data_IF_081032385064
#
_entry.id   IF_081032385064
#
_cell.length_a   1.000
_cell.length_b   1.000
_cell.length_c   1.000
_cell.angle_alpha   90.00
_cell.angle_beta   90.00
_cell.angle_gamma   90.00
#
_symmetry.space_group_name_H-M   'P 1'
#
loop_
_entity.id
_entity.type
_entity.pdbx_description
1 polymer ?
#
# COMPACT_ATOMS: atom_id res chain seq x y z
N UNK A 1 20.70 12.89 18.88
CA UNK A 1 19.53 13.60 18.20
C UNK A 1 18.52 12.45 17.69
N UNK A 2 19.23 10.90 16.88
CA UNK A 2 18.48 9.58 16.89
C UNK A 2 17.85 8.80 18.01
N UNK A 3 18.60 8.96 18.72
CA UNK A 3 18.07 8.44 20.19
C UNK A 3 16.93 9.01 20.60
N UNK A 4 16.96 10.58 20.55
CA UNK A 4 15.66 11.24 21.30
C UNK A 4 14.71 11.11 20.00
N UNK A 5 14.87 11.32 19.15
CA UNK A 5 13.88 11.05 17.93
C UNK A 5 13.41 9.52 18.69
N UNK A 6 14.03 8.38 18.18
CA UNK A 6 13.72 6.79 18.73
C UNK A 6 12.96 6.72 20.16
N UNK A 7 13.33 7.31 20.90
CA UNK A 7 12.22 7.28 22.27
C UNK A 7 10.96 7.82 22.15
N UNK A 8 11.32 8.96 20.95
CA UNK A 8 9.85 9.88 21.14
C UNK A 8 8.78 9.06 20.18
N UNK A 9 9.35 7.95 19.01
CA UNK A 9 8.52 7.13 18.45
C UNK A 9 8.45 5.83 19.55
N UNK A 10 9.06 5.43 19.97
CA UNK A 10 8.54 4.24 20.97
C UNK A 10 7.55 4.75 22.38
N UNK A 11 7.81 5.67 22.65
CA UNK A 11 6.69 6.52 24.01
C UNK A 11 4.92 6.40 22.89
N UNK A 12 5.16 7.03 21.60
CA UNK A 12 4.08 6.87 21.02
C UNK A 12 3.39 6.09 20.58
N UNK A 13 4.09 4.84 20.09
CA UNK A 13 3.95 3.11 19.89
C UNK A 13 3.50 2.67 21.03
N UNK A 14 4.01 2.57 22.04
CA UNK A 14 3.50 2.05 23.21
C UNK A 14 2.90 2.33 24.40
N UNK A 15 2.81 3.69 24.11
CA UNK A 15 0.97 4.43 24.63
C UNK A 15 0.18 3.38 24.51
N UNK A 16 -0.54 3.13 26.02
CA UNK A 16 -1.25 2.36 26.27
C UNK A 16 -3.02 2.84 25.67
N UNK A 17 -3.01 4.22 25.29
CA UNK A 17 -3.74 5.02 25.17
C UNK A 17 -3.89 4.67 23.12
N UNK A 18 -3.18 4.20 22.87
CA UNK A 18 -2.93 3.34 21.58
C UNK A 18 -4.39 2.58 20.91
N UNK A 19 -4.65 2.80 20.07
CA UNK A 19 -6.15 1.30 19.57
C UNK A 19 -5.77 0.78 18.87
N UNK A 20 -4.64 0.68 18.69
CA UNK A 20 -3.88 -0.41 18.13
C UNK A 20 -3.09 -0.09 17.20
N UNK A 21 -1.86 -0.78 16.67
CA UNK A 21 -1.27 -0.08 15.44
C UNK A 21 -1.42 -1.45 13.96
N UNK A 22 -1.18 -0.90 12.53
CA UNK A 22 -1.06 -1.54 11.95
C UNK A 22 0.43 -1.17 11.01
N UNK A 23 1.21 -1.89 11.06
CA UNK A 23 2.73 -2.12 10.92
C UNK A 23 2.26 -3.32 8.88
N UNK A 24 3.61 -2.10 8.25
CA UNK A 24 3.61 -2.36 7.10
C UNK A 24 5.10 -3.18 6.56
N UNK A 25 5.22 -3.85 5.84
CA UNK A 25 6.43 -4.25 5.46
C UNK A 25 6.81 -4.57 3.89
N UNK A 26 7.27 -3.50 3.41
CA UNK A 26 7.14 -3.46 1.82
C UNK A 26 8.88 -3.79 1.49
N UNK A 27 8.75 -4.17 0.69
CA UNK A 27 9.85 -4.88 -0.16
C UNK A 27 10.19 -4.35 -1.91
N UNK A 28 11.04 -4.12 -2.11
CA UNK A 28 11.39 -3.35 -3.36
C UNK A 28 13.13 -3.82 -4.05
N UNK A 29 12.83 -4.72 -4.96
CA UNK A 29 13.92 -5.31 -5.72
C UNK A 29 14.92 -4.33 -6.65
N UNK A 30 16.00 -4.18 -6.82
CA UNK A 30 16.51 -3.21 -7.76
C UNK A 30 17.87 -4.50 -8.23
N UNK A 31 17.43 -5.22 -9.52
CA UNK A 31 18.79 -5.67 -9.97
C UNK A 31 18.97 -6.83 -9.20
N UNK A 32 20.15 -7.22 -8.07
CA UNK A 32 20.44 -8.03 -7.38
C UNK A 32 20.43 -7.40 -5.86
N UNK A 33 19.95 -6.30 -5.41
CA UNK A 33 19.66 -6.45 -4.25
C UNK A 33 18.22 -6.02 -4.21
N UNK A 34 18.19 -6.67 -2.50
CA UNK A 34 16.30 -5.77 -2.15
C UNK A 34 16.76 -5.06 -0.58
N UNK A 35 16.05 -4.15 -0.90
CA UNK A 35 15.56 -3.38 0.33
C UNK A 35 13.78 -3.64 0.89
N UNK A 36 13.98 -3.78 2.29
CA UNK A 36 13.04 -3.95 3.12
C UNK A 36 12.82 -2.73 3.77
N UNK A 37 11.60 -1.67 4.02
CA UNK A 37 11.21 -0.64 5.06
C UNK A 37 10.17 -1.20 5.98
N UNK A 38 10.36 -0.85 7.22
CA UNK A 38 9.09 -1.39 8.06
C UNK A 38 8.39 0.11 8.77
N UNK A 39 7.48 0.11 8.52
CA UNK A 39 6.67 1.07 8.88
C UNK A 39 5.47 0.91 9.69
N UNK A 40 5.28 1.65 10.98
CA UNK A 40 4.30 1.72 12.03
C UNK A 40 3.21 2.95 11.22
N UNK A 41 1.63 2.22 11.92
CA UNK A 41 0.76 3.42 11.71
C UNK A 41 -0.11 3.20 12.94
N UNK A 42 -0.24 4.54 13.78
CA UNK A 42 -1.08 4.57 14.32
C UNK A 42 -2.17 6.17 13.85
N UNK A 43 -3.35 5.98 14.92
CA UNK A 43 -4.31 6.80 14.67
C UNK A 43 -3.83 7.81 16.53
N UNK A 44 -3.79 9.19 15.50
CA UNK A 44 -3.41 10.17 16.92
C UNK A 44 -4.52 11.21 16.78
N UNK A 45 -5.32 11.60 17.51
CA UNK A 45 -6.80 12.26 17.09
C UNK A 45 -7.93 11.77 16.25
N UNK A 46 -7.86 12.40 15.79
CA UNK A 46 -8.54 12.63 13.86
C UNK A 46 -7.55 12.27 13.18
N UNK A 47 -5.78 12.12 13.02
CA UNK A 47 -5.12 11.65 12.21
C UNK A 47 -4.47 10.68 11.93
N UNK A 48 -4.21 9.61 11.02
CA UNK A 48 -3.16 8.61 11.05
C UNK A 48 -2.24 9.50 11.29
N UNK A 49 -1.15 8.75 11.45
CA UNK A 49 0.19 9.14 12.05
C UNK A 49 1.21 8.02 11.33
N UNK A 50 2.14 8.26 10.35
CA UNK A 50 3.21 7.02 10.32
C UNK A 50 4.17 7.88 10.98
N UNK A 51 4.92 6.12 10.89
CA UNK A 51 6.52 6.14 12.02
C UNK A 51 7.26 5.15 10.95
N UNK A 52 8.41 5.04 10.49
CA UNK A 52 9.19 4.74 9.57
C UNK A 52 10.27 3.96 10.87
N UNK A 53 9.88 2.74 11.31
CA UNK A 53 10.53 1.93 12.29
C UNK A 53 12.40 1.53 11.81
N UNK A 54 12.24 1.16 10.72
CA UNK A 54 14.03 1.20 9.80
C UNK A 54 13.77 0.28 8.27
N UNK A 55 14.92 0.23 7.67
CA UNK A 55 15.26 -0.25 6.60
C UNK A 55 16.26 -0.79 6.64
N UNK A 56 16.16 -2.14 5.88
CA UNK A 56 17.03 -3.35 6.08
C UNK A 56 17.26 -3.53 4.43
N UNK A 57 18.41 -3.91 3.72
CA UNK A 57 18.86 -4.09 2.51
C UNK A 57 19.36 -5.78 3.01
N UNK A 58 19.26 -6.50 2.31
CA UNK A 58 19.55 -7.70 1.95
C UNK A 58 19.60 -8.67 0.72
N UNK A 59 21.08 -8.42 0.51
CA UNK A 59 21.57 -9.49 -0.53
C UNK A 59 20.98 -10.75 -1.39
N UNK A 60 20.68 -11.30 -2.32
CA UNK A 60 20.04 -12.15 -2.67
C UNK A 60 19.89 -13.76 -2.04
N UNK A 61 20.70 -13.94 -1.63
CA UNK A 61 21.28 -15.08 -0.57
C UNK A 61 20.51 -15.11 1.09
N UNK A 62 19.47 -13.84 1.39
CA UNK A 62 18.85 -14.07 2.55
C UNK A 62 17.62 -14.86 2.30
N UNK A 63 17.17 -15.52 3.25
CA UNK A 63 15.63 -16.45 2.92
C UNK A 63 14.69 -15.43 3.83
N UNK A 64 13.29 -15.72 3.30
CA UNK A 64 12.42 -14.99 4.19
C UNK A 64 12.59 -15.29 5.70
N UNK A 65 12.88 -16.15 5.88
CA UNK A 65 12.76 -16.58 7.82
C UNK A 65 13.88 -14.89 8.20
N UNK A 66 14.85 -14.39 7.74
CA UNK A 66 16.26 -13.44 8.07
C UNK A 66 15.02 -12.14 8.19
N UNK A 67 14.36 -12.09 7.18
CA UNK A 67 13.30 -10.77 7.01
C UNK A 67 12.41 -10.69 8.19
N UNK A 68 11.72 -12.20 8.27
CA UNK A 68 10.47 -12.21 9.52
C UNK A 68 11.83 -12.03 11.32
N UNK A 69 12.82 -12.58 10.83
CA UNK A 69 13.87 -12.42 12.26
C UNK A 69 14.07 -10.67 12.44
N UNK A 70 13.92 -10.19 11.35
CA UNK A 70 14.43 -8.69 11.81
C UNK A 70 13.11 -7.72 12.07
N UNK A 71 12.45 -7.88 11.13
CA UNK A 71 10.91 -7.58 11.77
C UNK A 71 10.48 -7.80 13.09
N UNK A 72 10.98 -8.85 13.83
CA UNK A 72 10.81 -9.09 15.51
C UNK A 72 11.63 -8.63 16.21
N UNK A 73 12.71 -8.35 15.59
CA UNK A 73 13.85 -7.25 16.36
C UNK A 73 13.33 -6.06 16.05
N UNK A 74 13.23 -5.58 15.58
CA UNK A 74 12.79 -4.01 15.65
C UNK A 74 11.62 -3.64 16.35
N UNK A 75 10.39 -4.63 16.40
CA UNK A 75 9.21 -4.08 16.79
C UNK A 75 9.78 -4.37 18.42
N UNK A 76 10.71 -5.33 18.45
CA UNK A 76 10.58 -5.56 20.31
C UNK A 76 11.68 -4.54 20.73
N UNK A 77 12.45 -4.02 19.37
CA UNK A 77 13.27 -2.77 20.01
C UNK A 77 12.06 -1.00 20.33
N UNK A 78 11.15 -1.49 19.92
CA UNK A 78 9.80 -0.18 19.81
C UNK A 78 8.91 -0.85 21.07
N UNK A 79 8.86 -1.99 22.02
CA UNK A 79 8.44 -2.44 22.48
C UNK A 79 6.70 -2.00 22.11
N UNK A 80 6.90 -2.72 20.94
CA UNK A 80 5.34 -3.38 20.31
C UNK A 80 4.77 -4.02 21.06
N UNK A 81 3.77 -4.51 21.35
CA UNK A 81 2.70 -5.23 21.82
C UNK A 81 2.03 -6.11 20.56
N UNK A 82 2.31 -7.61 20.24
CA UNK A 82 1.95 -8.48 19.32
C UNK A 82 0.53 -8.35 19.38
N UNK A 83 -0.22 -8.50 19.95
CA UNK A 83 -1.86 -8.45 20.33
C UNK A 83 -2.49 -7.19 20.07
N UNK A 84 -1.86 -6.07 19.78
CA UNK A 84 -2.38 -4.77 19.17
C UNK A 84 -1.52 -4.78 17.66
N UNK A 85 -0.78 -5.56 17.14
CA UNK A 85 -0.29 -5.23 16.12
C UNK A 85 -0.80 -6.19 14.62
N UNK A 86 -1.33 -5.58 13.95
CA UNK A 86 -1.62 -5.80 12.47
C UNK A 86 -0.87 -6.00 11.72
N UNK A 87 -0.61 -7.04 10.82
CA UNK A 87 0.56 -6.96 9.58
C UNK A 87 0.02 -6.71 8.48
N UNK A 88 0.63 -5.78 7.25
CA UNK A 88 0.04 -5.92 6.39
C UNK A 88 1.44 -6.08 5.43
N UNK A 89 1.56 -7.06 4.52
CA UNK A 89 2.72 -7.30 4.07
C UNK A 89 2.34 -7.16 2.33
N UNK A 90 3.43 -7.30 1.73
CA UNK A 90 4.07 -7.41 0.59
C UNK A 90 3.58 -8.99 -0.14
N UNK A 91 3.09 -8.99 -1.33
CA UNK A 91 3.02 -10.75 -1.51
C UNK A 91 4.46 -11.13 -2.07
N UNK A 92 5.94 -10.18 -2.26
CA UNK A 92 6.82 -10.86 -2.13
C UNK A 92 7.66 -11.17 -0.85
N UNK A 93 6.98 -10.66 0.36
CA UNK A 93 7.26 -11.23 1.29
C UNK A 93 6.56 -12.42 2.08
N UNK A 94 7.40 -13.61 2.23
CA UNK A 94 6.46 -15.21 2.44
C UNK A 94 5.79 -14.71 3.57
N UNK A 95 3.96 -15.09 3.37
CA UNK A 95 3.30 -14.58 4.45
C UNK A 95 3.40 -15.52 5.34
N UNK A 96 3.99 -17.08 5.34
CA UNK A 96 3.76 -17.93 5.95
C UNK A 96 4.58 -17.99 7.23
N UNK A 97 5.75 -16.87 7.33
CA UNK A 97 6.72 -16.77 8.69
C UNK A 97 5.95 -15.84 9.49
N UNK A 98 4.62 -15.25 9.26
CA UNK A 98 4.39 -14.06 9.56
C UNK A 98 2.95 -14.63 10.30
N UNK A 99 2.02 -15.20 9.66
CA UNK A 99 0.90 -15.83 10.45
C UNK A 99 1.11 -16.59 11.59
N UNK A 100 2.22 -17.68 11.75
CA UNK A 100 2.64 -18.24 13.40
C UNK A 100 2.99 -16.84 14.30
N UNK A 101 2.98 -15.51 13.94
CA UNK A 101 3.47 -14.53 15.12
C UNK A 101 2.02 -13.50 15.41
N UNK A 102 0.93 -13.35 15.09
CA UNK A 102 -0.04 -12.61 14.73
C UNK A 102 -0.93 -12.39 13.29
N UNK A 103 -1.96 -11.14 13.63
CA UNK A 103 -3.03 -10.80 12.74
C UNK A 103 -1.91 -10.55 11.16
N UNK A 104 -1.54 -11.58 10.43
CA UNK A 104 -1.10 -10.78 8.90
C UNK A 104 -2.28 -11.02 7.97
N UNK A 105 -1.99 -9.57 7.31
CA UNK A 105 -3.10 -9.78 5.89
C UNK A 105 -2.38 -9.30 4.73
N UNK A 106 -2.46 -9.74 3.47
CA UNK A 106 -1.84 -9.59 2.31
C UNK A 106 -2.36 -7.91 1.80
N UNK A 107 -1.24 -7.44 1.06
CA UNK A 107 -1.72 -5.92 0.66
C UNK A 107 -2.47 -6.08 -0.65
N UNK A 108 -3.74 -5.57 -0.11
CA UNK A 108 -4.93 -5.40 -1.45
C UNK A 108 -4.33 -5.07 -2.37
N UNK A 109 -3.63 -4.04 -2.66
CA UNK A 109 -3.14 -3.93 -4.09
C UNK A 109 -1.93 -4.64 -4.74
N UNK A 110 -1.46 -5.55 -4.31
CA UNK A 110 -0.67 -6.87 -4.42
C UNK A 110 -1.80 -8.27 -5.36
N UNK A 111 -2.46 -8.26 -4.20
CA UNK A 111 -3.98 -9.08 -4.31
C UNK A 111 -4.52 -8.70 -5.84
N UNK A 112 -5.00 -7.70 -6.07
CA UNK A 112 -5.78 -7.03 -6.88
C UNK A 112 -5.18 -6.85 -8.37
N UNK A 113 -3.67 -6.59 -8.29
CA UNK A 113 -2.42 -6.72 -8.89
C UNK A 113 -2.59 -8.41 -9.72
N UNK A 114 -2.71 -9.64 -8.84
CA UNK A 114 -2.10 -10.55 -9.40
C UNK A 114 -3.50 -10.85 -10.30
N UNK A 115 -4.96 -10.49 -9.31
CA UNK A 115 -5.72 -10.87 -10.23
C UNK A 115 -5.84 -10.33 -11.54
N UNK A 116 -5.29 -8.56 -11.92
CA UNK A 116 -4.93 -8.40 -13.09
C UNK A 116 -4.33 -8.70 -14.52
N UNK A 117 -3.15 -9.53 -13.56
CA UNK A 117 -2.09 -9.93 -14.07
C UNK A 117 -2.82 -11.72 -14.73
N UNK A 118 -3.45 -12.09 -14.00
CA UNK A 118 -4.06 -13.60 -14.41
C UNK A 118 -4.84 -13.36 -15.35
N UNK A 119 -5.87 -12.16 -15.24
CA UNK A 119 -6.68 -12.56 -16.00
C UNK A 119 -6.72 -11.52 -17.75
N UNK A 120 -5.70 -10.49 -17.89
CA UNK A 120 -4.89 -10.25 -18.52
C UNK A 120 -3.85 -10.72 -19.29
N UNK A 121 -3.20 -12.18 -18.67
CA UNK A 121 -2.28 -12.75 -19.15
C UNK A 121 -2.22 -13.04 -20.54
N UNK A 122 -1.70 -12.88 -21.47
CA UNK A 122 -1.31 -13.81 -23.11
C UNK A 122 -2.08 -14.72 -23.13
N UNK A 123 -1.60 -15.57 -22.36
CA UNK A 123 -2.48 -17.26 -22.29
C UNK A 123 -3.48 -17.34 -22.10
N UNK A 124 -4.26 -16.54 -21.08
CA UNK A 124 -5.95 -16.80 -20.63
C UNK A 124 -6.30 -15.68 -21.84
N UNK A 125 -6.01 -14.89 -22.31
CA UNK A 125 -6.68 -13.87 -23.64
C UNK A 125 -7.01 -14.85 -24.70
N UNK A 126 -6.14 -15.66 -24.80
CA UNK A 126 -5.80 -16.09 -25.82
C UNK A 126 -6.31 -17.62 -25.96
N UNK A 127 -7.01 -18.37 -24.86
CA UNK A 127 -7.67 -19.50 -24.48
C UNK A 127 -8.87 -18.61 -24.73
N UNK A 128 -9.82 -17.46 -24.08
CA UNK A 128 -10.85 -16.83 -24.55
C UNK A 128 -10.69 -16.51 -25.66
N UNK A 129 -9.96 -15.78 -27.14
CA UNK A 129 -10.15 -15.93 -28.00
C UNK A 129 -9.90 -13.63 -27.93
N UNK A 130 -9.85 -13.58 -27.13
CA UNK A 130 -10.27 -12.09 -27.16
C UNK A 130 -8.75 -11.13 -27.56
N UNK A 131 -8.41 -11.36 -29.03
CA UNK A 131 -7.29 -10.88 -29.83
C UNK A 131 -7.53 -9.66 -30.06
N UNK A 132 -8.33 -8.73 -29.58
CA UNK A 132 -8.05 -7.39 -29.64
C UNK A 132 -7.46 -7.13 -28.60
N UNK A 133 -7.38 -7.26 -27.59
CA UNK A 133 -7.03 -6.86 -25.81
C UNK A 133 -5.84 -7.23 -26.01
N UNK A 134 -5.29 -8.15 -26.25
CA UNK A 134 -3.95 -8.91 -26.83
C UNK A 134 -3.11 -7.82 -27.10
N UNK A 135 -3.53 -7.76 -28.76
CA UNK A 135 -2.92 -6.34 -29.49
C UNK A 135 -3.08 -4.71 -28.69
N UNK A 136 -3.69 -4.71 -28.12
CA UNK A 136 -3.95 -3.28 -26.92
C UNK A 136 -2.94 -3.26 -26.48
N UNK A 137 -2.70 -4.39 -25.57
CA UNK A 137 -1.84 -4.70 -24.67
C UNK A 137 -0.69 -4.12 -25.48
N UNK A 138 0.04 -5.06 -25.92
CA UNK A 138 1.15 -4.89 -26.64
C UNK A 138 1.43 -3.84 -27.37
N UNK A 139 0.23 -2.74 -27.74
CA UNK A 139 0.82 -1.82 -28.54
C UNK A 139 0.61 -1.10 -26.81
N UNK A 140 0.21 -0.76 -26.10
CA UNK A 140 0.21 0.12 -24.66
C UNK A 140 1.73 -0.64 -24.15
N UNK A 141 2.33 -1.55 -24.28
CA UNK A 141 3.76 -1.50 -23.91
C UNK A 141 4.79 -1.44 -24.74
N UNK A 142 4.70 -1.71 -25.66
CA UNK A 142 5.70 -0.88 -27.10
C UNK A 142 5.60 0.42 -26.70
N UNK A 143 4.30 1.16 -26.99
CA UNK A 143 4.33 2.55 -26.54
C UNK A 143 5.22 3.19 -25.33
N UNK A 144 5.02 2.81 -24.35
CA UNK A 144 5.01 2.93 -22.94
C UNK A 144 7.07 2.41 -22.97
N UNK A 145 7.07 1.59 -23.31
CA UNK A 145 8.93 1.12 -23.49
C UNK A 145 9.42 1.93 -24.51
N UNK A 146 9.08 2.67 -25.32
CA UNK A 146 9.75 3.11 -26.72
C UNK A 146 10.24 4.34 -25.54
N UNK A 147 11.57 4.72 -26.16
CA UNK A 147 11.86 6.23 -25.01
C UNK A 147 11.44 7.40 -25.40
N UNK A 148 10.21 7.40 -26.26
CA UNK A 148 9.58 8.93 -26.31
C UNK A 148 8.54 9.15 -25.52
N UNK A 149 8.50 8.56 -24.33
CA UNK A 149 7.78 8.35 -22.99
C UNK A 149 8.07 9.21 -21.82
N UNK A 150 9.14 9.83 -22.03
CA UNK A 150 10.12 10.28 -20.79
C UNK A 150 8.77 11.06 -20.27
N UNK A 151 9.17 10.65 -18.63
CA UNK A 151 8.79 11.66 -17.62
C UNK A 151 9.11 13.34 -17.89
N UNK A 152 9.84 13.79 -18.72
CA UNK A 152 10.25 15.04 -19.33
C UNK A 152 9.88 15.51 -20.38
N UNK A 153 9.30 14.81 -21.69
CA UNK A 153 8.71 14.99 -22.40
C UNK A 153 6.83 15.72 -22.62
N UNK A 154 6.46 15.40 -21.71
CA UNK A 154 5.10 15.68 -21.31
C UNK A 154 4.59 15.74 -19.88
N UNK A 155 5.51 16.11 -19.06
CA UNK A 155 5.53 17.01 -17.69
C UNK A 155 4.95 15.56 -16.40
N UNK A 156 5.03 16.72 -15.51
CA UNK A 156 4.43 15.45 -14.40
C UNK A 156 2.98 16.00 -14.00
N UNK A 157 1.99 15.35 -13.97
CA UNK A 157 0.65 15.45 -13.67
C UNK A 157 0.35 15.24 -11.86
N UNK A 158 0.22 16.17 -11.03
CA UNK A 158 -0.03 15.25 -9.40
C UNK A 158 -1.26 14.89 -9.26
N UNK A 159 -1.70 13.73 -9.94
CA UNK A 159 -2.94 12.90 -9.20
C UNK A 159 -2.15 11.45 -8.35
N UNK A 160 -2.82 11.10 -7.06
CA UNK A 160 -2.41 10.14 -6.70
C UNK A 160 -2.02 8.75 -7.08
N UNK A 161 0.06 8.83 -7.20
CA UNK A 161 0.59 7.81 -7.68
C UNK A 161 0.27 6.23 -7.38
N UNK A 162 0.09 5.50 -8.61
CA UNK A 162 -1.20 4.48 -8.32
C UNK A 162 0.11 3.71 -7.14
N UNK A 163 0.23 3.09 -6.39
CA UNK A 163 0.61 1.87 -5.34
C UNK A 163 2.39 1.07 -6.30
N UNK A 164 3.00 1.12 -5.36
CA UNK A 164 4.44 1.03 -5.95
C UNK A 164 4.26 -0.49 -6.71
N UNK A 165 3.42 -1.48 -5.53
CA UNK A 165 3.83 -2.55 -5.95
C UNK A 165 1.96 -2.98 -6.54
N UNK A 166 1.99 -2.01 -7.68
CA UNK A 166 0.90 -2.52 -8.98
C UNK A 166 1.85 -2.44 -10.28
N UNK A 167 1.29 -3.36 -11.50
CA UNK A 167 2.26 -3.31 -12.58
C UNK A 167 2.40 -2.29 -13.60
N UNK A 168 3.48 -2.22 -13.98
CA UNK A 168 4.22 -1.98 -14.93
C UNK A 168 2.68 -2.38 -16.91
N UNK A 169 2.34 -3.11 -16.42
CA UNK A 169 0.92 -3.21 -17.48
C UNK A 169 -0.18 -2.67 -17.39
N UNK A 170 -0.93 -2.30 -16.06
CA UNK A 170 -1.71 -1.56 -15.58
C UNK A 170 -1.44 -0.06 -15.70
N UNK A 171 -0.22 0.19 -15.56
CA UNK A 171 0.41 1.71 -15.76
C UNK A 171 0.29 2.42 -17.27
N UNK A 172 0.76 0.92 -18.07
CA UNK A 172 1.58 1.36 -19.50
C UNK A 172 -0.17 1.68 -19.80
N UNK A 173 -1.07 1.06 -19.86
CA UNK A 173 -2.62 0.65 -20.00
C UNK A 173 -3.23 2.64 -19.55
N UNK A 174 -2.92 2.56 -18.41
CA UNK A 174 -3.73 4.26 -17.85
C UNK A 174 -2.93 4.90 -18.34
N UNK A 175 -1.79 5.20 -18.29
CA UNK A 175 -0.61 6.49 -18.88
C UNK A 175 -0.88 6.62 -20.54
N UNK A 176 -1.08 5.26 -21.48
CA UNK A 176 -1.77 5.65 -22.56
C UNK A 176 -3.34 5.82 -22.36
N UNK A 177 -3.98 5.95 -22.22
CA UNK A 177 -5.55 6.43 -21.71
C UNK A 177 -5.61 7.95 -21.05
N UNK A 178 -4.65 8.11 -20.56
CA UNK A 178 -4.36 10.00 -19.82
C UNK A 178 -3.86 10.79 -20.72
N UNK A 179 -2.94 10.19 -21.50
CA UNK A 179 -1.98 10.82 -22.53
C UNK A 179 -2.54 10.70 -23.83
N UNK A 180 -3.57 9.89 -24.37
CA UNK A 180 -4.28 9.62 -25.42
C UNK A 180 -3.98 10.75 -26.91
N UNK A 181 -4.19 12.03 -26.29
CA UNK A 181 -4.63 12.71 -26.98
C UNK A 181 -3.02 13.71 -27.66
N UNK A 182 -2.32 13.83 -26.55
CA UNK A 182 -0.65 14.05 -26.86
C UNK A 182 0.15 12.87 -27.62
N UNK A 183 -0.45 11.67 -27.48
CA UNK A 183 0.15 10.49 -28.13
C UNK A 183 -0.12 10.33 -29.51
N UNK A 184 -1.49 10.61 -29.93
CA UNK A 184 -1.95 10.90 -31.07
C UNK A 184 -1.37 12.18 -31.83
N UNK A 185 -1.28 13.16 -31.07
CA UNK A 185 -0.69 14.46 -31.94
C UNK A 185 1.10 14.10 -32.38
N UNK A 186 1.84 13.32 -31.13
CA UNK A 186 3.15 13.27 -31.63
C UNK A 186 3.44 12.20 -32.78
N UNK A 187 2.58 11.11 -32.68
CA UNK A 187 2.79 10.33 -33.72
C UNK A 187 2.38 10.58 -35.27
N UNK A 188 1.14 11.27 -35.30
CA UNK A 188 0.84 12.31 -36.25
C UNK A 188 2.12 13.19 -37.10
N UNK A 189 2.21 14.33 -36.11
CA UNK A 189 3.78 14.82 -36.41
C UNK A 189 5.24 14.11 -37.13
N UNK A 190 5.04 13.04 -36.78
CA UNK A 190 6.12 11.73 -37.03
C UNK A 190 5.85 11.15 -37.97
N UNK A 191 4.70 11.24 -38.62
CA UNK A 191 4.31 10.35 -39.75
C UNK A 191 4.50 8.92 -39.57
N UNK A 192 4.45 8.51 -37.88
CA UNK A 192 4.47 7.02 -37.93
C UNK A 192 2.82 6.74 -37.36
N UNK A 193 1.92 6.67 -38.27
CA UNK A 193 0.41 6.29 -38.13
C UNK A 193 0.24 5.18 -38.14
N UNK A 194 0.98 4.11 -38.15
CA UNK A 194 0.48 2.39 -38.36
C UNK A 194 0.64 2.23 -36.73
N UNK A 195 1.73 3.00 -35.80
CA UNK A 195 0.95 2.51 -34.37
C UNK A 195 -0.05 3.36 -33.57
N UNK A 196 -1.05 3.92 -34.53
CA UNK A 196 -2.29 4.61 -33.89
C UNK A 196 -3.39 3.82 -34.10
N UNK A 197 -2.93 3.02 -35.44
CA UNK A 197 -4.33 2.63 -35.96
C UNK A 197 -4.92 1.18 -35.40
N UNK A 198 -3.98 0.42 -34.56
CA UNK A 198 -4.44 -0.17 -33.72
C UNK A 198 -4.75 -0.03 -32.26
N UNK A 199 -4.91 1.18 -31.84
CA UNK A 199 -5.40 1.58 -30.89
C UNK A 199 -6.97 2.29 -30.68
N UNK A 200 -7.94 0.62 -30.49
CA UNK A 200 -8.84 0.96 -30.02
C UNK A 200 -9.13 2.29 -29.05
N UNK A 201 -9.44 3.67 -28.93
CA UNK A 201 -9.79 4.49 -28.08
C UNK A 201 -11.17 3.61 -27.08
N UNK A 202 -11.91 3.34 -27.63
CA UNK A 202 -13.04 2.89 -27.06
C UNK A 202 -12.97 1.53 -25.64
N UNK A 203 -11.90 0.53 -26.68
CA UNK A 203 -12.02 -0.18 -25.41
C UNK A 203 -10.56 0.07 -24.46
N UNK A 204 -10.03 0.74 -24.89
CA UNK A 204 -8.71 1.35 -24.23
C UNK A 204 -9.59 2.17 -22.21
N UNK A 205 -10.38 2.84 -22.90
CA UNK A 205 -11.16 3.62 -21.47
C UNK A 205 -12.34 2.93 -20.95
N UNK A 206 -12.94 1.91 -21.29
CA UNK A 206 -13.30 0.74 -21.03
C UNK A 206 -12.07 -0.31 -19.85
N UNK A 207 -11.34 -0.76 -20.39
CA UNK A 207 -10.45 -1.38 -19.56
C UNK A 207 -10.03 -0.38 -18.39
N UNK A 208 -9.51 0.95 -19.18
CA UNK A 208 -9.00 2.45 -18.00
C UNK A 208 -10.31 2.06 -16.84
N UNK A 209 -11.57 2.24 -17.48
CA UNK A 209 -12.69 2.81 -16.48
C UNK A 209 -12.62 1.28 -15.27
N UNK A 210 -12.25 -0.15 -16.03
CA UNK A 210 -12.43 -1.41 -15.05
C UNK A 210 -11.33 -1.27 -14.04
N UNK A 211 -9.93 -0.58 -14.46
CA UNK A 211 -8.84 -0.52 -13.60
C UNK A 211 -8.40 0.96 -12.79
N UNK A 212 -9.13 1.44 -13.21
CA UNK A 212 -8.96 2.74 -12.52
C UNK A 212 -9.14 2.60 -11.09
N UNK A 213 -8.87 3.16 -10.19
CA UNK A 213 -9.40 3.48 -8.66
C UNK A 213 -10.55 3.73 -8.68
N UNK A 214 -11.55 2.67 -7.15
CA UNK A 214 -12.32 3.36 -7.71
C UNK A 214 -12.88 4.49 -6.34
N UNK A 215 -12.96 5.69 -7.53
CA UNK A 215 -13.86 6.53 -6.05
C UNK A 215 -14.49 6.07 -5.11
N UNK A 216 -14.21 6.15 -4.41
CA UNK A 216 -14.89 5.92 -2.45
C UNK A 216 -15.82 4.98 -2.53
N UNK A 217 -16.23 4.08 -2.78
CA UNK A 217 -17.44 3.21 -2.15
C UNK A 217 -17.05 1.77 -1.62
N UNK A 218 -17.79 1.93 -0.48
CA UNK A 218 -17.32 0.82 1.22
C UNK A 218 -17.79 -0.35 0.76
N UNK A 219 -16.86 -1.22 1.82
CA UNK A 219 -16.71 -2.20 1.77
C UNK A 219 -18.22 -3.02 3.19
N UNK A 220 -18.53 -4.58 2.65
CA UNK A 220 -19.24 -4.91 3.76
C UNK A 220 -18.75 -5.64 4.49
N UNK A 221 -19.02 -5.89 6.13
CA UNK A 221 -18.27 -7.23 6.60
C UNK A 221 -19.70 -7.97 6.87
N UNK A 222 -18.43 -9.14 6.77
CA UNK A 222 -19.69 -10.35 7.05
C UNK A 222 -19.27 -10.79 8.99
N UNK A 223 -20.10 -11.20 9.56
CA UNK A 223 -20.06 -11.71 10.97
C UNK A 223 -20.09 -13.25 11.36
N UNK A 224 -18.70 -13.53 11.65
CA UNK A 224 -19.19 -14.76 12.78
C UNK A 224 -18.79 -14.90 14.26
N UNK A 225 -19.60 -15.32 14.68
CA UNK A 225 -20.23 -15.41 16.28
C UNK A 225 -18.90 -16.12 17.45
N UNK A 226 -18.50 -15.49 18.38
CA UNK A 226 -17.74 -16.41 19.01
C UNK A 226 -18.48 -15.73 20.48
N UNK A 227 -18.76 -16.67 21.72
CA UNK A 227 -19.64 -15.82 22.65
C UNK A 227 -18.28 -16.21 24.18
N UNK A 228 -18.60 -14.62 24.90
CA UNK A 228 -17.87 -14.92 25.81
C UNK A 228 -18.91 -14.13 26.89
N UNK A 229 -19.15 -14.74 27.87
CA UNK A 229 -19.87 -13.69 29.35
C UNK A 229 -19.09 -12.87 30.02
N UNK A 230 -19.70 -11.74 30.83
CA UNK A 230 -19.32 -10.74 31.59
C UNK A 230 -20.24 -9.48 31.51
N UNK A 231 -20.56 -8.81 32.25
CA UNK A 231 -21.26 -7.60 32.64
C UNK A 231 -20.88 -6.60 31.68
N UNK A 232 -19.60 -6.64 31.20
CA UNK A 232 -18.80 -6.01 29.90
C UNK A 232 -19.67 -6.44 28.93
N UNK A 233 -19.75 -7.73 28.17
CA UNK A 233 -20.72 -8.02 27.07
C UNK A 233 -21.65 -7.90 27.25
N UNK A 234 -22.69 -7.10 27.95
CA UNK A 234 -23.62 -6.60 28.12
C UNK A 234 -23.95 -5.48 27.35
N UNK A 235 -22.85 -4.49 28.12
CA UNK A 235 -22.64 -3.26 27.80
C UNK A 235 -22.13 -3.14 25.84
N UNK A 236 -20.97 -3.98 25.93
CA UNK A 236 -20.60 -3.88 24.28
C UNK A 236 -21.73 -4.42 23.50
N UNK A 237 -22.57 -5.35 23.60
CA UNK A 237 -23.58 -5.64 23.02
C UNK A 237 -24.58 -4.33 22.32
N UNK A 238 -24.83 -4.05 23.90
CA UNK A 238 -25.45 -3.03 23.61
C UNK A 238 -25.02 -1.76 22.74
N UNK A 239 -23.94 -1.29 22.90
CA UNK A 239 -23.27 -0.45 22.11
C UNK A 239 -23.20 -0.39 20.47
N UNK A 240 -22.99 -2.23 20.69
CA UNK A 240 -23.37 -2.58 19.43
C UNK A 240 -25.00 -2.41 18.78
N UNK A 241 -25.66 -2.98 18.89
CA UNK A 241 -27.07 -2.72 18.91
C UNK A 241 -27.77 -1.29 18.38
N UNK A 242 -27.09 -0.60 19.05
CA UNK A 242 -27.48 0.88 19.33
C UNK A 242 -27.04 1.60 18.21
N UNK A 243 -25.84 1.13 17.33
CA UNK A 243 -24.79 1.69 16.55
C UNK A 243 -25.69 1.05 15.19
N UNK A 244 -26.08 -0.07 15.65
CA UNK A 244 -26.80 -0.73 14.07
C UNK A 244 -28.32 -0.60 14.15
N UNK A 245 -28.57 -0.33 15.09
CA UNK A 245 -30.09 0.73 14.77
C UNK A 245 -30.40 2.64 14.58
N UNK A 246 -28.80 2.67 13.92
CA UNK A 246 -28.96 4.27 13.73
C UNK A 246 -29.42 4.16 11.77
N UNK A 247 -29.99 5.02 11.64
CA UNK A 247 -30.14 4.92 10.13
C UNK A 247 -28.80 5.16 9.49
N UNK A 248 -28.29 4.18 8.53
CA UNK A 248 -27.62 4.67 7.74
C UNK A 248 -26.73 5.12 7.01
N UNK A 249 -25.80 5.75 8.05
CA UNK A 249 -25.46 7.04 7.32
C UNK A 249 -25.66 8.34 6.59
N UNK A 250 -25.88 9.58 6.91
CA UNK A 250 -25.93 10.56 6.47
C UNK A 250 -24.19 10.59 6.27
N UNK A 251 -23.70 11.38 4.60
CA UNK A 251 -22.67 11.31 4.13
C UNK A 251 -21.55 12.13 4.67
N UNK A 252 -20.78 11.70 5.86
CA UNK A 252 -19.62 12.13 6.02
C UNK A 252 -18.69 11.61 5.82
N UNK A 253 -17.67 12.24 4.74
CA UNK A 253 -17.38 11.66 3.94
C UNK A 253 -15.47 11.09 4.29
N UNK A 254 -15.72 11.95 5.85
CA UNK A 254 -14.24 11.43 6.97
C UNK A 254 -14.78 10.45 7.79
N UNK A 255 -14.21 9.02 8.34
CA UNK A 255 -14.22 8.17 8.90
C UNK A 255 -13.52 8.64 10.38
N UNK A 256 -12.65 9.12 9.88
CA UNK A 256 -11.67 9.90 11.12
C UNK A 256 -12.95 10.59 11.79
N UNK A 257 -13.13 11.83 11.55
CA UNK A 257 -13.90 13.12 11.95
C UNK A 257 -15.30 12.36 12.18
N UNK A 258 -15.69 11.62 11.65
CA UNK A 258 -17.19 10.68 12.21
C UNK A 258 -16.70 10.17 13.47
N UNK A 259 -15.57 8.78 13.81
CA UNK A 259 -15.52 8.18 14.65
C UNK A 259 -15.07 8.97 15.96
N UNK A 260 -14.41 10.13 15.71
CA UNK A 260 -13.71 11.15 16.33
C UNK A 260 -15.37 11.67 17.18
N UNK A 261 -16.27 12.34 16.49
CA UNK A 261 -17.72 12.68 17.17
C UNK A 261 -18.30 11.70 17.70
N UNK A 262 -18.31 10.70 17.59
CA UNK A 262 -19.22 9.59 17.92
C UNK A 262 -18.55 8.80 19.43
N UNK A 263 -17.35 8.97 19.58
CA UNK A 263 -16.30 8.79 20.54
C UNK A 263 -16.64 8.66 21.72
N UNK A 264 -17.50 9.93 22.43
CA UNK A 264 -18.27 9.57 23.18
C UNK A 264 -19.43 8.62 23.87
N UNK A 265 -20.20 8.19 22.73
CA UNK A 265 -21.37 7.76 22.65
C UNK A 265 -20.83 6.16 22.54
N UNK A 266 -20.36 5.69 21.71
CA UNK A 266 -19.59 4.81 21.61
C UNK A 266 -17.95 4.16 21.59
N UNK A 267 -18.21 4.26 23.01
CA UNK A 267 -16.11 4.26 23.52
C UNK A 267 -15.86 3.24 23.02
N UNK A 268 -16.32 1.95 22.73
CA UNK A 268 -15.96 0.31 22.33
C UNK A 268 -15.19 -0.03 20.96
N UNK A 269 -16.59 1.02 20.50
CA UNK A 269 -16.38 0.68 18.70
C UNK A 269 -15.94 1.90 18.22
N UNK A 270 -15.77 3.16 18.54
CA UNK A 270 -14.27 4.06 18.12
C UNK A 270 -13.26 3.43 18.42
N UNK A 271 -12.71 2.77 19.54
CA UNK A 271 -11.58 2.37 19.71
C UNK A 271 -11.50 1.55 18.70
N UNK A 272 -12.42 0.24 17.86
CA UNK A 272 -12.22 -0.51 17.77
C UNK A 272 -11.82 -0.22 15.59
N UNK A 273 -13.10 0.63 15.61
CA UNK A 273 -13.03 1.74 14.15
C UNK A 273 -11.43 2.40 14.38
N UNK A 274 -10.80 3.01 15.21
CA UNK A 274 -9.66 3.90 15.19
C UNK A 274 -8.61 2.76 14.73
N UNK A 275 -8.90 1.33 15.51
CA UNK A 275 -7.35 0.40 15.20
C UNK A 275 -7.93 0.26 13.74
N UNK A 276 -8.93 -0.55 13.41
CA UNK A 276 -9.17 -0.97 11.86
C UNK A 276 -8.52 0.39 11.04
N UNK A 277 -8.90 1.31 10.87
CA UNK A 277 -8.55 2.20 9.96
C UNK A 277 -6.59 2.75 10.45
N UNK A 278 -6.58 2.51 11.46
CA UNK A 278 -4.95 2.55 11.33
C UNK A 278 -4.12 1.94 10.84
N UNK A 279 -4.85 0.44 10.28
CA UNK A 279 -4.31 -0.44 9.37
C UNK A 279 -4.33 -0.07 8.00
N UNK A 280 -2.97 0.49 6.86
CA UNK A 280 -3.36 0.56 5.83
C UNK A 280 -4.11 -0.60 5.02
N UNK A 281 -4.38 -0.63 3.95
CA UNK A 281 -4.64 -1.68 3.00
C UNK A 281 -3.87 -1.86 2.20
N UNK A 282 -2.42 -1.23 1.85
CA UNK A 282 -1.74 -1.41 1.13
C UNK A 282 -0.41 -1.65 1.99
N UNK A 283 0.52 -2.29 0.99
CA UNK A 283 1.70 -2.16 2.13
C UNK A 283 3.07 -1.50 1.84
N UNK A 284 2.55 -1.00 0.20
CA UNK A 284 3.61 -0.10 -0.68
C UNK A 284 3.29 1.07 -0.66
N UNK A 285 3.79 1.61 -0.25
CA UNK A 285 3.38 3.77 -0.57
C UNK A 285 4.16 4.08 -1.34
N UNK A 286 4.16 4.97 -2.41
CA UNK A 286 5.33 5.87 -2.71
C UNK A 286 7.08 6.45 -2.42
N UNK A 287 6.25 7.02 -0.77
CA UNK A 287 7.32 7.34 0.00
C UNK A 287 8.25 5.82 0.58
N UNK A 288 7.83 4.59 0.34
CA UNK A 288 8.45 3.80 0.69
C UNK A 288 9.24 3.00 -0.57
N UNK A 289 8.95 3.39 -1.67
CA UNK A 289 9.77 2.93 -3.13
C UNK A 289 10.93 4.10 -2.94
N UNK A 290 11.13 5.58 -2.55
CA UNK A 290 11.67 6.88 -2.35
C UNK A 290 12.77 6.48 -1.62
N UNK A 291 12.23 5.71 -0.13
CA UNK A 291 13.52 5.59 0.89
C UNK A 291 14.37 4.18 0.14
N UNK A 292 13.71 3.06 -0.03
CA UNK A 292 14.53 2.05 -0.75
C UNK A 292 15.31 2.78 -1.75
N UNK A 293 14.55 3.36 -2.97
CA UNK A 293 15.74 3.74 -3.75
C UNK A 293 16.76 4.60 -3.22
N UNK A 294 16.82 5.73 -2.51
CA UNK A 294 17.86 5.99 -1.40
C UNK A 294 18.40 5.45 -0.78
N UNK A 295 17.51 4.28 0.28
CA UNK A 295 18.80 3.06 0.57
C UNK A 295 20.13 2.52 -0.63
N UNK A 296 19.28 1.83 -0.99
CA UNK A 296 19.95 0.87 -2.59
C UNK A 296 21.06 2.39 -3.19
N UNK A 297 20.66 3.72 -3.41
CA UNK A 297 21.77 4.37 -4.15
C UNK A 297 23.17 4.73 -2.96
N UNK A 298 22.49 4.76 -1.44
CA UNK A 298 23.65 5.39 -0.83
C UNK A 298 24.59 4.08 -0.48
N UNK A 299 24.16 2.46 -0.78
CA UNK A 299 24.69 1.39 -0.96
C UNK A 299 25.95 1.42 -1.76
N UNK A 300 24.99 1.40 -3.14
CA UNK A 300 26.10 1.41 -4.09
C UNK A 300 27.09 2.79 -4.37
N UNK A 301 27.03 3.73 -3.46
CA UNK A 301 28.03 4.48 -3.35
C UNK A 301 28.69 4.47 -2.41
N UNK A 302 29.02 3.49 -1.58
CA UNK A 302 29.79 2.70 -0.14
C UNK A 302 29.61 4.43 0.84
N UNK A 303 28.60 4.76 0.47
CA UNK A 303 28.72 6.21 1.72
C UNK A 303 28.72 5.83 3.35
N UNK A 304 27.60 4.90 3.35
CA UNK A 304 27.62 4.81 4.87
C UNK A 304 27.51 3.21 5.24
N UNK A 305 27.59 2.76 6.18
CA UNK A 305 27.42 1.48 6.68
C UNK A 305 26.00 1.28 6.61
N UNK A 306 24.92 0.29 6.96
CA UNK A 306 23.88 -0.28 6.82
C UNK A 306 22.86 0.27 8.39
N UNK A 307 23.57 0.44 9.18
CA UNK A 307 23.18 0.70 10.34
C UNK A 307 23.35 2.57 10.67
N UNK A 308 24.15 2.84 10.09
CA UNK A 308 24.20 4.43 9.09
C UNK A 308 22.69 5.06 8.65
N UNK A 309 23.09 4.30 7.46
CA UNK A 309 21.75 4.63 6.54
C UNK A 309 20.59 4.20 7.40
N UNK A 310 20.19 3.36 7.96
CA UNK A 310 18.80 3.01 8.61
C UNK A 310 18.82 4.38 9.37
N UNK A 311 19.93 4.49 10.71
CA UNK A 311 19.36 6.11 11.38
C UNK A 311 18.97 6.87 10.34
N UNK A 312 20.04 7.10 9.60
CA UNK A 312 19.68 8.97 8.84
C UNK A 312 18.18 8.38 7.62
N UNK A 313 17.61 7.42 7.55
CA UNK A 313 16.21 7.46 7.00
C UNK A 313 15.43 6.85 8.18
N UNK A 314 15.67 6.79 9.22
CA UNK A 314 14.71 6.59 10.24
C UNK A 314 14.33 8.51 10.40
N UNK A 315 15.82 8.86 11.15
CA UNK A 315 15.78 10.61 10.80
C UNK A 315 14.53 11.01 10.36
N UNK A 316 15.56 11.27 8.62
CA UNK A 316 14.58 11.85 7.52
C UNK A 316 12.76 11.88 7.97
N UNK A 317 12.54 10.47 8.20
CA UNK A 317 11.27 10.04 7.84
C UNK A 317 11.05 10.31 9.40
N UNK A 318 11.14 10.53 10.29
CA UNK A 318 9.91 10.84 11.28
C UNK A 318 10.78 12.09 12.34
N UNK A 319 12.06 13.27 11.84
CA UNK A 319 11.53 13.86 12.02
C UNK A 319 10.72 15.22 11.47
N UNK A 320 10.09 16.22 12.36
CA UNK A 320 8.88 17.29 11.57
C UNK A 320 9.31 17.60 10.47
#
# INVERSE_FOLDING_TARGET
MYNQVKVKVTCALGSNTSLGIGVTCHSQMVGVDSCYVLTAYQVEGSQRKRYVLGVKEVDVKECGEQVHHWVQNVLSEFVMSEIRTIYVMDCKVSLAAFFKAGMCLGCSACALNCVVQSALNKRTLQARSMHEVIDLLNVCEDMAGSAGFSRETFGSLEEAPAPPCWDSVTESLLLVNERYEQICEFYSRAKKMSHIQNLNKQLLCNLAAILAPPSTKKARLASSNSKAQGSDEKQVKKEVYEYLAEPLFQATPDLFQYWSSVTQKYPRLARLAFWLLSVPAVGARSESVSMCEQALSMKRRRQVTPEEMNKLIFLKSNMP
#
